data_IF_768906165618
#
_entry.id   IF_768906165618
#
_cell.length_a   1.000
_cell.length_b   1.000
_cell.length_c   1.000
_cell.angle_alpha   90.00
_cell.angle_beta   90.00
_cell.angle_gamma   90.00
#
_symmetry.space_group_name_H-M   'P 1'
#
loop_
_entity.id
_entity.type
_entity.pdbx_description
1 polymer ?
#
# COMPACT_ATOMS: atom_id res chain seq x y z
N UNK A 1 11.33 -9.39 7.91
CA UNK A 1 10.73 -8.59 8.55
C UNK A 1 10.43 -9.24 9.53
N UNK A 2 10.46 -8.48 10.86
CA UNK A 2 10.33 -8.87 12.42
C UNK A 2 8.99 -8.96 12.54
N UNK A 3 8.25 -9.75 13.66
CA UNK A 3 6.81 -9.57 14.03
C UNK A 3 6.44 -8.23 14.44
N UNK A 4 7.05 -7.62 15.14
CA UNK A 4 6.31 -6.18 15.73
C UNK A 4 6.30 -5.07 14.67
N UNK A 5 6.88 -5.26 13.38
CA UNK A 5 7.13 -4.20 12.35
C UNK A 5 5.84 -5.04 11.37
N UNK A 6 5.30 -6.53 11.49
CA UNK A 6 4.65 -7.27 10.96
C UNK A 6 3.25 -6.53 11.34
N UNK A 7 3.11 -6.61 13.00
CA UNK A 7 1.34 -5.47 13.47
C UNK A 7 1.65 -4.46 13.61
N UNK A 8 2.58 -3.49 13.08
CA UNK A 8 2.40 -2.12 13.43
C UNK A 8 1.73 -1.94 11.92
N UNK A 9 2.63 -2.63 10.81
CA UNK A 9 1.95 -2.64 9.03
C UNK A 9 0.33 -3.05 9.36
N UNK A 10 0.20 -3.84 9.63
CA UNK A 10 -1.53 -4.40 10.15
C UNK A 10 -2.23 -3.48 10.67
N UNK A 11 -1.81 -2.75 11.85
CA UNK A 11 -2.57 -2.46 12.80
C UNK A 11 -2.74 -0.64 12.13
N UNK A 12 -2.02 -0.24 11.10
CA UNK A 12 -2.01 1.06 10.26
C UNK A 12 -2.93 0.83 8.78
N UNK A 13 -3.21 -0.41 8.87
CA UNK A 13 -4.34 -1.13 7.45
C UNK A 13 -5.09 -1.46 7.89
N UNK A 14 -5.52 -1.42 8.98
CA UNK A 14 -6.78 -2.19 10.04
C UNK A 14 -7.84 -0.88 10.10
N UNK A 15 -7.84 0.15 8.81
CA UNK A 15 -8.56 1.34 9.06
C UNK A 15 -9.16 1.58 7.75
N UNK A 16 -10.27 2.05 7.13
CA UNK A 16 -11.01 2.07 6.48
C UNK A 16 -10.35 3.57 4.99
N UNK A 17 -9.85 4.51 5.96
CA UNK A 17 -9.44 5.66 4.99
C UNK A 17 -8.17 5.25 4.85
N UNK A 18 -7.16 4.62 5.97
CA UNK A 18 -5.92 4.26 5.69
C UNK A 18 -5.77 3.29 4.34
N UNK A 19 -6.49 1.69 4.80
CA UNK A 19 -6.28 0.95 3.71
C UNK A 19 -6.68 1.91 2.22
N UNK A 20 -8.02 3.00 2.47
CA UNK A 20 -7.77 3.41 1.08
C UNK A 20 -6.84 4.31 0.64
N UNK A 21 -6.12 4.82 1.22
CA UNK A 21 -5.22 5.69 0.92
C UNK A 21 -4.12 4.85 0.59
N UNK A 22 -3.65 3.65 0.73
CA UNK A 22 -2.84 3.51 0.76
C UNK A 22 -2.79 2.65 -1.06
N UNK A 23 -4.37 1.76 -0.80
CA UNK A 23 -4.65 1.54 -2.01
C UNK A 23 -4.63 2.53 -3.42
N UNK A 24 -5.29 3.41 -3.55
CA UNK A 24 -5.06 4.60 -4.16
C UNK A 24 -3.56 4.94 -4.78
N UNK A 25 -2.54 4.74 -3.63
CA UNK A 25 -1.24 5.19 -3.97
C UNK A 25 -0.28 3.78 -4.34
N UNK A 26 -0.93 2.43 -4.38
CA UNK A 26 -0.37 1.15 -5.20
C UNK A 26 -0.75 1.46 -6.50
N UNK A 27 -1.86 2.19 -6.65
CA UNK A 27 -2.79 2.28 -7.96
C UNK A 27 -1.49 3.35 -8.89
N UNK A 28 -1.22 4.76 -8.12
CA UNK A 28 -0.44 5.39 -9.07
C UNK A 28 1.22 5.14 -9.19
N UNK A 29 0.93 3.89 -8.72
CA UNK A 29 2.60 3.31 -8.58
C UNK A 29 3.29 4.20 -7.87
N UNK A 30 5.40 3.73 -8.32
CA UNK A 30 6.45 4.25 -7.98
C UNK A 30 6.60 5.57 -7.87
N UNK A 31 5.31 6.16 -8.79
CA UNK A 31 5.79 7.76 -9.00
C UNK A 31 4.83 8.12 -7.80
N UNK A 32 3.75 7.70 -7.00
CA UNK A 32 2.87 8.06 -5.81
C UNK A 32 2.33 9.29 -6.88
N UNK A 33 1.36 10.01 -5.58
CA UNK A 33 0.42 11.16 -5.67
C UNK A 33 0.13 12.57 -4.73
N UNK A 34 0.48 13.35 -4.92
CA UNK A 34 0.55 14.68 -3.88
C UNK A 34 -0.84 14.91 -3.32
N UNK A 35 -0.45 14.75 -1.82
CA UNK A 35 -1.57 14.94 -1.06
C UNK A 35 -2.59 15.72 -1.05
N UNK A 36 -2.78 16.85 -1.39
CA UNK A 36 -4.06 17.17 -2.36
C UNK A 36 -5.29 16.07 -2.80
N UNK A 37 -4.34 15.71 -4.19
CA UNK A 37 -5.40 14.63 -5.06
C UNK A 37 -5.42 13.81 -4.67
N UNK A 38 -4.68 12.81 -3.07
CA UNK A 38 -5.65 12.23 -2.14
C UNK A 38 -6.50 12.36 -1.80
N UNK A 39 -6.43 13.49 -1.08
CA UNK A 39 -7.59 13.90 -0.56
C UNK A 39 -8.89 14.20 -1.27
N UNK A 40 -8.58 14.33 -2.40
CA UNK A 40 -10.22 15.23 -3.09
C UNK A 40 -10.39 13.10 -4.11
N UNK A 41 -9.73 12.84 -4.28
CA UNK A 41 -9.68 11.48 -4.67
C UNK A 41 -10.47 10.80 -3.36
N UNK A 42 -10.20 10.82 -2.21
CA UNK A 42 -10.66 10.06 -1.51
C UNK A 42 -11.90 10.80 -0.53
N UNK A 43 -12.23 11.74 -0.90
CA UNK A 43 -13.29 12.58 -0.05
C UNK A 43 -12.66 12.61 1.20
N UNK A 44 -11.82 12.88 1.21
CA UNK A 44 -10.91 13.14 2.96
C UNK A 44 -10.61 14.77 3.39
N UNK A 45 -11.11 15.02 4.44
CA UNK A 45 -10.52 16.31 4.95
C UNK A 45 -8.80 16.53 5.02
N UNK A 46 -8.49 17.29 4.92
CA UNK A 46 -6.71 17.55 4.51
C UNK A 46 -6.20 17.07 5.81
N UNK A 47 -6.90 17.26 7.17
CA UNK A 47 -5.67 17.56 8.41
C UNK A 47 -6.34 15.88 8.88
N UNK A 48 -7.49 15.37 8.36
CA UNK A 48 -7.68 13.80 8.41
C UNK A 48 -6.68 13.12 7.63
N UNK A 49 -6.85 13.31 6.52
CA UNK A 49 -5.59 12.15 5.37
C UNK A 49 -3.88 12.82 6.22
N UNK A 50 -3.95 14.54 6.43
CA UNK A 50 -2.22 14.01 7.38
C UNK A 50 -2.13 13.14 8.41
N UNK A 51 -3.21 12.67 9.20
CA UNK A 51 -2.82 11.86 10.09
C UNK A 51 -3.03 10.52 9.35
N UNK A 52 -3.61 10.12 8.88
CA UNK A 52 -3.60 8.94 8.22
C UNK A 52 -2.21 8.41 7.68
N UNK A 53 -1.68 9.70 6.89
CA UNK A 53 -0.30 9.16 5.92
C UNK A 53 0.57 9.35 7.02
N UNK A 54 0.43 10.36 8.27
CA UNK A 54 1.37 9.84 9.53
C UNK A 54 1.46 8.66 10.11
N UNK A 55 0.22 8.07 10.67
CA UNK A 55 0.13 7.00 10.95
C UNK A 55 0.61 5.39 9.97
N UNK A 56 0.43 5.54 8.99
CA UNK A 56 0.92 4.85 7.21
C UNK A 56 2.80 4.86 7.40
N UNK A 57 3.16 6.41 7.46
CA UNK A 57 4.39 6.49 7.05
C UNK A 57 5.10 5.67 8.76
N UNK A 58 4.78 6.04 9.77
CA UNK A 58 5.16 5.67 10.91
C UNK A 58 5.19 4.14 10.72
N UNK A 59 4.33 3.23 10.36
CA UNK A 59 4.28 1.69 9.60
C UNK A 59 5.11 1.43 8.34
N UNK A 60 6.07 2.12 7.91
CA UNK A 60 6.77 2.41 7.28
C UNK A 60 6.07 1.63 5.97
N UNK A 61 5.06 1.90 5.57
CA UNK A 61 3.81 1.75 4.67
C UNK A 61 3.98 2.42 3.34
N UNK A 62 4.23 3.87 3.64
CA UNK A 62 4.08 4.96 2.58
C UNK A 62 5.60 5.67 2.80
N UNK A 63 5.99 6.36 2.01
CA UNK A 63 7.30 7.40 1.79
C UNK A 63 6.77 8.61 1.32
N UNK A 64 7.12 9.46 1.82
CA UNK A 64 6.95 11.32 1.11
C UNK A 64 8.31 11.89 0.73
N UNK A 65 7.84 12.42 -0.56
CA UNK A 65 9.08 13.25 -1.37
C UNK A 65 8.69 14.80 -1.44
N UNK A 66 9.33 16.23 -1.64
CA UNK A 66 8.87 17.37 -1.68
C UNK A 66 9.02 17.34 -2.97
N UNK A 67 8.48 17.96 -3.80
CA UNK A 67 8.53 18.51 -5.21
C UNK A 67 8.32 19.80 -5.46
N UNK A 68 9.01 21.02 -5.40
CA UNK A 68 8.43 22.39 -5.29
C UNK A 68 7.74 22.73 -3.90
N UNK A 69 6.70 22.80 -4.01
CA UNK A 69 5.40 23.18 -3.38
C UNK A 69 4.49 22.18 -2.68
N UNK A 70 4.62 21.15 -3.30
CA UNK A 70 3.69 19.87 -3.65
C UNK A 70 4.59 18.59 -2.41
N UNK A 71 3.63 18.13 -1.99
CA UNK A 71 4.20 16.75 -0.91
C UNK A 71 3.78 15.38 -2.03
N UNK A 72 4.56 14.79 -2.27
CA UNK A 72 4.14 13.66 -3.11
C UNK A 72 4.13 12.44 -2.17
N UNK A 73 3.27 11.05 -2.16
CA UNK A 73 3.10 10.35 -1.03
C UNK A 73 3.11 8.98 -2.05
N UNK A 74 4.18 7.83 -1.95
CA UNK A 74 4.11 6.31 -2.64
C UNK A 74 4.40 5.33 -1.89
N UNK A 75 3.47 4.48 -2.27
CA UNK A 75 3.62 3.05 -1.62
C UNK A 75 4.78 2.34 -1.00
N UNK A 76 5.37 2.35 0.49
CA UNK A 76 6.41 1.42 0.25
C UNK A 76 6.33 0.32 -0.26
N UNK A 77 6.36 -0.30 -1.59
CA UNK A 77 6.52 -1.89 -1.69
C UNK A 77 7.32 -2.15 -1.16
N UNK A 78 8.13 -2.72 -1.12
CA UNK A 78 9.09 -3.28 0.09
C UNK A 78 8.67 -3.64 1.02
N UNK A 79 8.11 -2.66 1.95
CA UNK A 79 7.43 -2.91 3.27
C UNK A 79 5.95 -3.98 3.13
N UNK A 80 5.53 -3.60 1.77
CA UNK A 80 4.42 -4.38 1.47
C UNK A 80 4.99 -5.95 1.41
N UNK A 81 5.32 -6.33 0.44
CA UNK A 81 6.02 -7.40 0.03
C UNK A 81 6.88 -8.16 0.92
N UNK A 82 7.56 -7.20 2.21
CA UNK A 82 8.32 -7.87 3.46
C UNK A 82 6.59 -8.50 4.00
N UNK A 83 6.24 -7.63 4.20
CA UNK A 83 4.27 -8.66 5.12
C UNK A 83 4.21 -9.11 4.34
N UNK A 84 3.33 -9.12 2.78
CA UNK A 84 2.96 -10.46 2.50
C UNK A 84 3.86 -11.96 2.56
N UNK A 85 5.22 -11.40 2.27
CA UNK A 85 6.34 -12.90 2.81
C UNK A 85 6.28 -13.34 4.06
N UNK A 86 6.01 -12.61 5.10
CA UNK A 86 6.03 -12.42 6.34
C UNK A 86 4.39 -13.83 6.64
N UNK A 87 3.92 -13.25 6.06
CA UNK A 87 1.88 -13.82 6.26
C UNK A 87 2.13 -14.98 5.71
N UNK A 88 2.68 -15.17 4.15
CA UNK A 88 2.92 -16.53 3.68
C UNK A 88 3.79 -17.28 3.79
N UNK A 89 4.79 -16.83 4.44
CA UNK A 89 5.74 -17.94 5.13
C UNK A 89 5.30 -19.39 5.74
N UNK A 90 5.79 -20.37 5.36
CA UNK A 90 5.09 -21.31 5.24
C UNK A 90 3.41 -22.16 5.39
N UNK A 91 2.94 -20.59 4.98
CA UNK A 91 1.64 -21.20 4.29
C UNK A 91 1.59 -22.39 3.48
N UNK A 92 0.41 -22.89 3.57
CA UNK A 92 0.13 -24.55 3.40
C UNK A 92 1.31 -25.34 3.45
N UNK A 93 1.66 -25.17 4.63
CA UNK A 93 2.67 -26.54 5.02
C UNK A 93 4.13 -26.04 4.56
N UNK A 94 4.14 -24.91 3.60
CA UNK A 94 5.61 -25.08 3.20
C UNK A 94 5.13 -25.03 1.84
N UNK A 95 4.07 -25.43 0.76
CA UNK A 95 3.64 -25.44 -0.68
C UNK A 95 3.59 -24.01 -0.46
N UNK A 96 4.19 -23.88 -2.40
CA UNK A 96 4.07 -22.46 -3.06
C UNK A 96 2.66 -21.83 -3.35
N UNK A 97 2.27 -21.50 -2.26
CA UNK A 97 0.69 -20.82 -1.97
C UNK A 97 0.70 -19.17 -2.98
N UNK A 98 0.53 -19.28 -4.39
CA UNK A 98 -0.16 -17.56 -4.59
C UNK A 98 -1.46 -17.65 -4.17
N UNK A 99 -1.31 -16.24 -3.27
CA UNK A 99 -3.00 -15.88 -2.83
C UNK A 99 -3.40 -14.98 -3.95
N UNK A 100 -3.13 -14.75 -5.16
CA UNK A 100 -3.44 -14.59 -6.21
C UNK A 100 -3.38 -15.43 -7.50
N UNK A 101 -4.71 -16.10 -8.10
CA UNK A 101 -4.43 -16.88 -9.07
C UNK A 101 -4.31 -16.18 -10.18
N UNK A 102 -3.04 -16.34 -11.16
CA UNK A 102 -2.91 -16.25 -11.84
C UNK A 102 -3.86 -15.91 -13.23
N UNK A 103 -4.56 -14.75 -13.42
CA UNK A 103 -5.63 -14.41 -13.89
C UNK A 103 -4.71 -14.86 -15.17
N UNK A 104 -5.16 -16.19 -16.19
CA UNK A 104 -5.21 -16.53 -16.84
C UNK A 104 -6.11 -16.05 -18.04
N UNK A 105 -5.18 -14.56 -18.84
CA UNK A 105 -6.61 -14.38 -20.01
C UNK A 105 -6.57 -15.18 -21.14
N UNK A 106 -7.84 -15.86 -20.97
CA UNK A 106 -8.18 -17.48 -22.17
C UNK A 106 -8.35 -16.23 -23.31
N UNK A 107 -7.33 -15.36 -23.82
CA UNK A 107 -7.61 -14.41 -25.22
C UNK A 107 -5.95 -14.64 -25.99
N UNK A 108 -5.48 -15.05 -26.43
CA UNK A 108 -4.56 -14.64 -27.92
C UNK A 108 -5.97 -13.59 -28.79
N UNK A 109 -5.34 -12.45 -28.59
CA UNK A 109 -5.80 -11.84 -30.05
C UNK A 109 -5.89 -12.65 -31.06
N UNK A 110 -6.78 -12.88 -31.96
CA UNK A 110 -6.76 -13.58 -33.31
C UNK A 110 -6.35 -12.32 -34.21
N UNK A 111 -5.68 -13.44 -35.49
CA UNK A 111 -5.51 -12.22 -36.03
C UNK A 111 -6.91 -11.95 -37.02
#
# INVERSE_FOLDING_TARGET
>A
METNQTIAALAALAHESRLAVFRALVQAGPEGMPAGQIATLLDVPPSSLSFHLKELAHAQLVTSRQEGRFVFYCANFATMNGLLAYLTENCCGGNPCSPVSACSPSGTCPS
#
